data_IF_230602133561
#
_entry.id   IF_230602133561
#
_cell.length_a   1.000
_cell.length_b   1.000
_cell.length_c   1.000
_cell.angle_alpha   90.00
_cell.angle_beta   90.00
_cell.angle_gamma   90.00
#
_symmetry.space_group_name_H-M   'P 1'
#
loop_
_entity.id
_entity.type
_entity.pdbx_description
1 polymer ?
#
# COMPACT_ATOMS: atom_id res chain seq x y z
N UNK A 1 30.44 -24.96 10.19
CA UNK A 1 30.18 -23.14 10.02
C UNK A 1 30.00 -22.49 9.05
N UNK A 2 30.63 -22.78 7.60
CA UNK A 2 29.83 -22.42 6.12
C UNK A 2 28.57 -22.45 5.73
N UNK A 3 27.85 -23.20 6.47
CA UNK A 3 26.50 -23.86 5.88
C UNK A 3 25.81 -22.84 6.75
N UNK A 4 25.71 -22.48 8.17
CA UNK A 4 25.27 -21.78 8.77
C UNK A 4 25.14 -20.22 8.80
N UNK A 5 26.31 -19.70 8.07
CA UNK A 5 26.60 -18.12 7.33
C UNK A 5 25.82 -17.99 5.98
N UNK A 6 26.08 -18.74 5.01
CA UNK A 6 24.78 -18.96 3.81
C UNK A 6 23.64 -18.97 3.89
N UNK A 7 22.79 -19.49 5.45
CA UNK A 7 21.45 -19.98 5.50
C UNK A 7 21.23 -18.24 5.94
N UNK A 8 22.15 -17.89 7.06
CA UNK A 8 21.95 -16.27 7.79
C UNK A 8 22.14 -15.21 6.60
N UNK A 9 22.72 -15.28 5.64
CA UNK A 9 23.10 -14.10 4.59
C UNK A 9 21.85 -14.21 3.50
N UNK A 10 21.18 -15.58 3.32
CA UNK A 10 20.29 -15.96 2.53
C UNK A 10 18.81 -15.27 3.44
N UNK A 11 18.53 -15.61 4.67
CA UNK A 11 17.72 -14.85 5.24
C UNK A 11 17.47 -13.44 5.58
N UNK A 12 18.88 -12.95 5.62
CA UNK A 12 19.50 -11.71 5.36
C UNK A 12 18.54 -10.82 4.32
N UNK A 13 19.24 -11.35 3.05
CA UNK A 13 19.06 -10.77 1.79
C UNK A 13 17.18 -11.04 0.95
N UNK A 14 16.57 -11.64 1.98
CA UNK A 14 14.86 -12.09 1.17
C UNK A 14 14.44 -10.55 2.47
N UNK A 15 14.79 -10.77 3.54
CA UNK A 15 14.39 -9.56 4.58
C UNK A 15 14.22 -8.28 3.94
N UNK A 16 15.94 -7.62 3.33
CA UNK A 16 16.04 -6.26 2.85
C UNK A 16 15.14 -6.58 1.41
N UNK A 17 15.17 -7.06 0.38
CA UNK A 17 14.03 -6.97 -0.15
C UNK A 17 12.65 -6.75 -0.74
N UNK A 18 12.08 -6.90 0.91
CA UNK A 18 10.51 -6.11 1.29
C UNK A 18 10.68 -5.05 1.52
N UNK A 19 11.85 -4.28 1.35
CA UNK A 19 11.89 -2.86 1.73
C UNK A 19 12.00 -2.21 0.63
N UNK A 20 12.09 -2.62 -0.28
CA UNK A 20 12.10 -1.69 -1.58
C UNK A 20 11.19 -1.95 -2.11
N UNK A 21 10.20 -3.00 -2.26
CA UNK A 21 9.03 -2.60 -3.24
C UNK A 21 7.68 -2.34 -2.29
N UNK A 22 6.89 -1.22 -2.79
CA UNK A 22 5.48 -1.34 -1.77
C UNK A 22 4.82 -2.55 -1.09
N UNK A 23 4.60 -2.69 -0.24
CA UNK A 23 3.93 -3.94 0.20
C UNK A 23 2.81 -4.16 -0.27
N UNK A 24 2.22 -5.05 -1.21
CA UNK A 24 0.96 -5.37 -1.55
C UNK A 24 0.53 -7.15 -0.28
N UNK A 25 -0.73 -6.82 0.04
CA UNK A 25 -0.82 -8.00 0.74
C UNK A 25 -2.73 -8.38 -0.21
N UNK A 26 -2.90 -9.25 -0.12
CA UNK A 26 -4.11 -9.75 -1.11
C UNK A 26 -4.61 -11.10 -0.39
N UNK A 27 -6.22 -11.20 0.16
CA UNK A 27 -6.90 -11.90 0.99
C UNK A 27 -8.27 -12.50 0.65
N UNK A 28 -8.67 -13.70 0.73
CA UNK A 28 -9.77 -14.28 -0.43
C UNK A 28 -11.39 -13.46 0.72
N UNK A 29 -12.11 -12.90 -0.25
CA UNK A 29 -13.31 -12.99 0.44
C UNK A 29 -13.90 -14.03 1.37
N UNK A 30 -14.30 -13.30 2.51
CA UNK A 30 -15.38 -14.36 3.21
C UNK A 30 -17.24 -14.19 2.99
N UNK A 31 -17.64 -15.25 3.26
CA UNK A 31 -18.96 -15.36 3.15
C UNK A 31 -20.06 -15.25 4.32
N UNK A 32 -21.21 -14.52 4.52
CA UNK A 32 -22.12 -14.61 6.00
C UNK A 32 -23.40 -14.57 4.90
N UNK A 33 -23.87 -15.74 5.91
CA UNK A 33 -25.48 -16.41 5.60
C UNK A 33 -26.41 -15.15 6.54
N UNK A 34 -26.62 -14.46 5.77
CA UNK A 34 -28.06 -13.56 6.54
C UNK A 34 -30.03 -14.19 6.09
N UNK A 35 -30.32 -14.26 7.45
CA UNK A 35 -31.70 -14.70 7.68
C UNK A 35 -32.92 -13.37 7.69
N UNK A 36 -33.53 -12.93 6.71
CA UNK A 36 -34.18 -11.74 6.81
C UNK A 36 -36.22 -12.43 6.88
N UNK A 37 -36.48 -11.88 7.31
CA UNK A 37 -37.77 -12.16 7.87
C UNK A 37 -38.64 -12.97 8.74
N UNK A 38 -39.96 -13.26 8.64
CA UNK A 38 -40.47 -13.37 10.38
C UNK A 38 -39.90 -15.43 9.81
N UNK A 39 -41.23 -15.74 11.24
CA UNK A 39 -40.99 -17.54 11.33
C UNK A 39 -41.96 -17.93 10.17
N UNK A 40 -42.67 -17.38 9.43
CA UNK A 40 -43.76 -17.96 8.50
C UNK A 40 -42.69 -17.23 7.01
N UNK A 41 -42.05 -15.87 7.15
CA UNK A 41 -41.70 -15.97 5.84
C UNK A 41 -39.84 -16.02 5.57
N UNK A 42 -39.08 -16.60 5.64
CA UNK A 42 -37.68 -16.10 5.57
C UNK A 42 -36.95 -16.61 4.14
N UNK A 43 -36.21 -15.26 4.02
CA UNK A 43 -35.30 -15.06 2.97
C UNK A 43 -33.85 -14.98 3.46
N UNK A 44 -33.07 -16.40 2.96
CA UNK A 44 -31.46 -16.42 2.86
C UNK A 44 -30.59 -15.35 1.52
N UNK A 45 -29.81 -14.78 2.17
CA UNK A 45 -29.07 -13.90 1.22
C UNK A 45 -27.72 -14.26 1.87
N UNK A 46 -26.85 -14.90 0.68
CA UNK A 46 -25.44 -14.84 0.85
C UNK A 46 -24.76 -13.68 0.77
N UNK A 47 -23.95 -12.95 2.02
CA UNK A 47 -23.24 -11.52 1.43
C UNK A 47 -21.75 -11.92 1.81
N UNK A 48 -20.68 -11.62 0.70
CA UNK A 48 -19.15 -10.95 0.80
C UNK A 48 -19.04 -10.56 1.53
N UNK A 49 -17.67 -10.48 2.00
CA UNK A 49 -17.36 -9.15 2.61
C UNK A 49 -15.60 -9.40 2.64
N UNK A 50 -14.71 -8.87 3.13
CA UNK A 50 -13.34 -8.74 3.50
C UNK A 50 -13.43 -8.96 4.70
N UNK A 51 -11.99 -9.56 5.68
CA UNK A 51 -12.12 -9.36 6.87
C UNK A 51 -10.74 -8.34 7.29
N UNK A 52 -10.87 -6.92 7.92
CA UNK A 52 -9.47 -6.37 8.21
C UNK A 52 -9.73 -5.72 9.67
N UNK A 53 -8.67 -6.31 10.59
CA UNK A 53 -8.59 -5.55 11.74
C UNK A 53 -9.75 -6.42 12.80
N UNK A 54 -10.18 -7.55 12.37
CA UNK A 54 -11.20 -8.25 13.00
C UNK A 54 -12.66 -8.13 12.55
N UNK A 55 -12.92 -6.65 11.91
CA UNK A 55 -14.36 -6.50 11.25
C UNK A 55 -14.57 -6.78 9.90
N UNK A 56 -15.84 -6.85 9.89
CA UNK A 56 -16.56 -7.00 8.22
C UNK A 56 -16.63 -5.87 7.46
N UNK A 57 -15.82 -5.66 6.11
CA UNK A 57 -15.89 -4.50 5.11
C UNK A 57 -16.34 -5.30 4.11
N UNK A 58 -17.26 -4.51 3.76
CA UNK A 58 -18.34 -4.87 2.55
C UNK A 58 -17.70 -4.68 1.54
N UNK A 59 -17.97 -5.61 0.47
CA UNK A 59 -17.51 -5.59 -1.05
C UNK A 59 -17.63 -3.95 -1.71
N UNK A 60 -17.04 -3.08 -2.52
CA UNK A 60 -16.57 -1.98 -2.60
C UNK A 60 -16.35 -0.54 -1.97
N UNK A 61 -15.84 -1.54 -0.33
CA UNK A 61 -15.40 -0.25 0.33
C UNK A 61 -13.57 0.50 -0.24
N UNK A 62 -13.19 1.72 -0.19
CA UNK A 62 -12.16 1.74 -0.20
C UNK A 62 -11.95 2.97 1.16
N UNK A 63 -10.53 1.92 1.63
CA UNK A 63 -10.00 3.18 2.40
C UNK A 63 -8.23 3.59 2.56
N UNK A 64 -8.18 4.64 3.36
CA UNK A 64 -6.46 4.04 3.57
C UNK A 64 -5.82 4.24 5.23
N UNK A 65 -5.02 3.12 5.32
CA UNK A 65 -4.51 2.83 6.59
C UNK A 65 -4.41 3.98 6.97
N UNK A 66 -3.69 3.96 8.54
CA UNK A 66 -2.64 4.98 9.16
C UNK A 66 -1.44 4.94 8.87
N UNK A 67 -0.79 3.48 8.30
CA UNK A 67 0.25 3.61 7.81
C UNK A 67 0.23 3.59 6.32
N UNK A 68 -0.73 4.63 5.76
CA UNK A 68 -0.94 4.98 4.05
C UNK A 68 -0.98 3.35 3.25
N UNK A 69 -1.55 2.96 3.95
CA UNK A 69 -1.94 1.70 2.57
C UNK A 69 -3.14 2.23 2.05
N UNK A 70 -3.10 1.73 0.96
CA UNK A 70 -4.55 2.18 0.36
C UNK A 70 -4.97 0.65 -0.13
N UNK A 71 -6.00 0.45 0.93
CA UNK A 71 -7.17 -0.79 1.01
C UNK A 71 -8.31 -0.71 0.29
N UNK A 72 -8.49 -1.82 -0.71
CA UNK A 72 -9.95 -2.49 -1.41
C UNK A 72 -10.52 -3.32 -1.60
N UNK A 73 -11.68 -3.61 -0.89
CA UNK A 73 -12.61 -4.93 -0.74
C UNK A 73 -13.46 -4.91 -1.75
N UNK A 74 -12.51 -6.08 -3.04
CA UNK A 74 -13.04 -5.98 -4.31
C UNK A 74 -13.88 -7.30 -4.10
N UNK A 75 -14.56 -7.85 -5.12
CA UNK A 75 -15.28 -9.11 -5.61
C UNK A 75 -14.31 -10.17 -5.54
N UNK A 76 -12.94 -10.22 -5.71
CA UNK A 76 -11.63 -10.96 -5.88
C UNK A 76 -11.56 -10.98 -4.32
N UNK A 77 -11.15 -9.90 -3.51
CA UNK A 77 -10.53 -10.40 -1.69
C UNK A 77 -10.16 -8.84 -1.06
N UNK A 78 -9.57 -8.55 -0.36
CA UNK A 78 -9.12 -7.42 0.56
C UNK A 78 -7.36 -7.03 -0.76
N UNK A 79 -7.67 -6.60 -1.02
CA UNK A 79 -6.21 -5.74 -1.97
C UNK A 79 -5.62 -4.44 -1.48
N UNK A 80 -4.35 -4.52 -0.76
CA UNK A 80 -3.71 -3.33 -0.47
C UNK A 80 -2.72 -3.03 -0.65
N UNK A 81 -2.21 -1.73 -0.92
CA UNK A 81 -1.02 -1.31 -1.81
C UNK A 81 -0.50 -0.30 -0.62
N UNK A 82 0.94 -0.18 -0.60
CA UNK A 82 1.60 1.09 -0.32
C UNK A 82 2.06 1.82 -1.15
N UNK A 83 1.75 3.19 -1.55
CA UNK A 83 2.91 3.87 -2.40
C UNK A 83 4.78 3.12 -1.72
N UNK A 84 4.91 2.88 -3.39
CA UNK A 84 6.42 2.23 -2.81
C UNK A 84 6.94 3.64 -3.67
N UNK A 85 8.42 4.27 -2.66
CA UNK A 85 9.39 4.80 -3.54
C UNK A 85 10.36 3.74 -3.60
N UNK A 86 10.47 3.91 -5.32
CA UNK A 86 11.20 2.81 -5.80
C UNK A 86 13.24 3.81 -6.06
N UNK A 87 13.37 5.03 -6.10
CA UNK A 87 14.41 5.57 -6.25
C UNK A 87 14.37 7.01 -5.53
N UNK A 88 15.02 7.24 -4.12
CA UNK A 88 15.02 8.45 -3.69
C UNK A 88 16.73 8.44 -4.49
N UNK A 89 16.60 10.05 -4.49
CA UNK A 89 18.04 10.38 -5.14
C UNK A 89 19.11 10.34 -3.99
N UNK A 90 20.64 10.84 -4.35
CA UNK A 90 21.86 10.74 -3.06
C UNK A 90 21.59 12.62 -2.62
N UNK A 91 21.39 12.28 -1.30
CA UNK A 91 21.39 13.87 -1.01
C UNK A 91 20.22 14.30 -0.59
N UNK A 92 18.55 12.96 -0.93
CA UNK A 92 17.21 13.87 -0.42
C UNK A 92 16.53 12.30 0.57
N UNK A 93 15.53 12.89 1.25
CA UNK A 93 14.68 11.72 1.82
C UNK A 93 13.59 11.65 1.14
N UNK A 94 12.51 10.70 1.71
CA UNK A 94 11.30 10.72 1.44
C UNK A 94 10.30 11.24 2.50
N UNK A 95 9.79 11.90 2.39
CA UNK A 95 8.53 12.37 3.34
C UNK A 95 7.51 11.88 3.28
N UNK A 96 6.42 11.33 4.61
CA UNK A 96 5.07 10.55 4.36
C UNK A 96 4.39 11.78 4.87
N UNK A 97 3.70 12.25 5.18
CA UNK A 97 2.96 13.34 6.01
C UNK A 97 1.61 12.23 6.08
N UNK A 98 0.86 12.96 7.59
CA UNK A 98 -0.03 12.57 8.11
C UNK A 98 -1.32 11.99 7.23
N UNK A 99 -1.57 12.84 6.05
CA UNK A 99 -2.74 12.67 4.95
C UNK A 99 -1.87 11.42 4.04
N UNK A 100 -0.66 11.13 4.17
CA UNK A 100 -0.70 10.25 3.12
C UNK A 100 0.59 10.77 1.97
N UNK A 101 0.54 12.30 1.46
CA UNK A 101 1.35 12.61 0.40
C UNK A 101 2.59 12.38 0.99
N UNK A 102 2.96 11.65 -0.56
CA UNK A 102 4.73 12.08 -0.91
C UNK A 102 5.41 13.29 -1.26
N UNK A 103 6.29 13.53 -0.13
CA UNK A 103 7.33 14.10 -0.67
C UNK A 103 9.07 14.20 -0.67
N UNK A 104 9.34 14.69 -1.63
CA UNK A 104 11.03 14.17 -1.53
C UNK A 104 11.51 15.27 -1.36
N UNK A 105 12.39 15.46 -0.39
CA UNK A 105 13.44 16.83 0.60
C UNK A 105 14.95 16.52 0.62
N UNK A 106 15.70 17.83 1.50
CA UNK A 106 16.63 17.44 0.94
C UNK A 106 17.20 16.75 2.80
N UNK A 107 18.20 15.92 2.08
CA UNK A 107 18.43 15.14 3.52
C UNK A 107 19.43 16.01 4.17
N UNK A 108 20.09 16.93 3.93
CA UNK A 108 20.72 18.19 5.31
C UNK A 108 19.44 19.10 5.38
N UNK A 109 18.58 19.00 4.55
CA UNK A 109 17.41 20.50 5.47
C UNK A 109 15.95 19.51 5.35
N UNK A 110 14.93 19.08 6.07
CA UNK A 110 13.94 18.35 5.52
C UNK A 110 13.24 19.44 5.40
N UNK A 111 13.05 20.70 5.34
CA UNK A 111 12.01 22.06 5.06
C UNK A 111 12.14 22.32 3.70
N UNK A 112 13.29 21.85 2.72
CA UNK A 112 13.32 22.38 1.57
C UNK A 112 13.29 21.56 0.52
N UNK A 113 12.38 21.40 -0.91
CA UNK A 113 12.37 20.32 -1.35
C UNK A 113 13.46 19.98 -2.33
N UNK A 114 13.73 18.81 -2.48
CA UNK A 114 15.13 18.11 -3.18
C UNK A 114 14.49 18.38 -4.45
N UNK A 115 15.35 19.36 -5.51
CA UNK A 115 14.84 19.94 -6.73
C UNK A 115 14.25 19.26 -8.08
N UNK A 116 12.98 19.35 -8.00
CA UNK A 116 12.31 18.95 -9.07
C UNK A 116 12.35 17.46 -9.35
N UNK A 117 11.64 16.89 -8.62
CA UNK A 117 11.20 15.10 -9.37
C UNK A 117 9.74 15.52 -9.14
N UNK A 118 8.96 15.39 -10.27
CA UNK A 118 7.53 15.36 -10.21
C UNK A 118 7.38 14.03 -10.02
N UNK A 119 6.24 13.85 -8.59
CA UNK A 119 5.56 12.90 -8.64
C UNK A 119 4.74 12.51 -9.56
N UNK A 120 4.86 11.34 -10.25
CA UNK A 120 4.61 10.83 -11.21
C UNK A 120 2.74 10.16 -10.71
N UNK A 121 2.20 10.20 -11.03
CA UNK A 121 0.58 9.30 -10.94
C UNK A 121 1.36 7.93 -10.92
N UNK A 122 -0.05 7.23 -10.50
CA UNK A 122 0.12 5.41 -10.19
C UNK A 122 0.85 4.78 -10.94
N UNK A 123 1.65 4.34 -10.84
CA UNK A 123 2.97 3.87 -11.59
C UNK A 123 3.95 4.19 -12.87
N UNK A 124 3.62 5.59 -12.19
CA UNK A 124 5.06 6.46 -13.37
C UNK A 124 6.40 6.57 -12.36
N UNK A 125 7.30 6.20 -13.09
CA UNK A 125 8.51 6.41 -13.24
C UNK A 125 9.15 7.82 -12.65
N UNK A 126 9.88 7.95 -12.23
CA UNK A 126 10.46 9.45 -11.59
C UNK A 126 11.51 9.71 -12.39
N UNK A 127 11.12 10.33 -13.08
CA UNK A 127 12.54 11.01 -14.22
C UNK A 127 12.78 12.67 -13.34
N UNK A 128 14.39 12.52 -13.82
CA UNK A 128 14.90 13.85 -13.69
C UNK A 128 13.94 14.62 -14.40
N UNK A 129 13.54 16.15 -13.32
CA UNK A 129 11.84 16.89 -13.97
C UNK A 129 13.11 17.62 -15.08
N UNK A 130 12.89 17.72 -16.40
CA UNK A 130 12.44 18.39 -17.17
C UNK A 130 11.61 19.42 -17.23
N UNK A 131 11.71 20.85 -16.71
CA UNK A 131 10.55 21.96 -16.66
C UNK A 131 9.73 22.24 -18.32
N UNK A 132 8.72 22.03 -18.07
CA UNK A 132 8.00 22.43 -19.15
C UNK A 132 7.16 23.79 -18.54
N UNK A 133 8.51 24.76 -19.59
CA UNK A 133 7.72 26.24 -19.42
C UNK A 133 6.33 26.33 -20.50
N UNK A 134 5.40 26.48 -19.48
CA UNK A 134 3.96 27.02 -20.36
C UNK A 134 4.04 27.93 -21.10
N UNK A 135 4.34 28.04 -22.82
CA UNK A 135 4.19 29.33 -23.09
C UNK A 135 2.88 29.45 -24.02
#
# INVERSE_FOLDING_TARGET
>A
MAAMLLTVLSLALLAAANLIHGAAFISMPKEMTIRYGTKDHQRTVVRRYCEWNGQKVLLGSTWTTACCMHCTCTGYGLECYTHGVYMTPPGCLVLVNEVCEVEIVDSSDPNRPCQSLTVGPPGGVVTPGIQLEAK
#
